data_IF_467847048554
#
_entry.id   IF_467847048554
#
_cell.length_a   1.000
_cell.length_b   1.000
_cell.length_c   1.000
_cell.angle_alpha   90.00
_cell.angle_beta   90.00
_cell.angle_gamma   90.00
#
_symmetry.space_group_name_H-M   'P 1'
#
loop_
_entity.id
_entity.type
_entity.pdbx_description
1 polymer ?
#
# COMPACT_ATOMS: atom_id res chain seq x y z
N UNK A 1 7.25 3.35 8.80
CA UNK A 1 6.76 3.94 9.53
C UNK A 1 6.60 4.01 10.57
N UNK A 2 6.36 4.45 11.57
CA UNK A 2 6.12 4.69 13.47
C UNK A 2 4.43 5.30 13.40
N UNK A 3 3.68 5.49 12.23
CA UNK A 3 2.63 5.95 12.46
C UNK A 3 1.19 5.07 11.93
N UNK A 4 1.59 3.89 11.88
CA UNK A 4 0.94 2.83 11.56
C UNK A 4 0.84 1.63 12.34
N UNK A 5 -0.86 1.04 12.27
CA UNK A 5 -1.23 -0.03 13.23
C UNK A 5 -1.36 -1.20 12.17
N UNK A 6 -0.62 -2.30 12.40
CA UNK A 6 -0.70 -2.98 11.34
C UNK A 6 -1.50 -4.30 12.19
N UNK A 7 -2.24 -5.22 11.10
CA UNK A 7 -2.79 -6.15 11.78
C UNK A 7 -2.17 -7.46 12.18
N UNK A 8 -2.17 -8.53 13.00
CA UNK A 8 -1.27 -9.74 13.38
C UNK A 8 -0.31 -10.20 12.14
N UNK A 9 -1.71 -10.40 11.39
CA UNK A 9 -1.02 -11.22 9.92
C UNK A 9 -0.92 -10.65 8.83
N UNK A 10 -0.51 -9.70 8.99
CA UNK A 10 -0.50 -8.24 7.67
C UNK A 10 0.84 -8.90 6.85
N UNK A 11 1.80 -8.90 7.27
CA UNK A 11 2.92 -9.37 6.69
C UNK A 11 2.74 -11.00 5.97
N UNK A 12 2.21 -12.06 6.93
CA UNK A 12 2.08 -13.26 6.57
C UNK A 12 1.19 -13.18 5.64
N UNK A 13 0.31 -12.14 5.17
CA UNK A 13 -0.64 -12.18 4.22
C UNK A 13 -0.17 -11.27 3.13
N UNK A 14 0.46 -10.28 3.26
CA UNK A 14 1.39 -10.06 1.93
C UNK A 14 2.00 -10.72 1.48
N UNK A 15 2.88 -11.08 2.02
CA UNK A 15 4.10 -12.40 0.96
C UNK A 15 3.34 -13.26 0.63
N UNK A 16 2.37 -14.07 1.24
CA UNK A 16 1.69 -14.95 0.46
C UNK A 16 1.11 -14.79 -1.26
N UNK A 17 0.15 -13.50 -0.97
CA UNK A 17 -0.29 -12.63 -2.21
C UNK A 17 0.48 -12.05 -3.03
N UNK A 18 2.12 -11.80 -2.63
CA UNK A 18 3.12 -11.20 -3.24
C UNK A 18 3.64 -12.37 -4.38
N UNK A 19 3.92 -13.77 -3.62
CA UNK A 19 4.04 -14.52 -4.29
C UNK A 19 3.09 -15.29 -5.65
N UNK A 20 1.78 -15.21 -4.77
CA UNK A 20 0.58 -15.69 -5.73
C UNK A 20 0.72 -14.59 -7.25
N UNK A 21 0.07 -13.46 -7.04
CA UNK A 21 0.09 -12.47 -7.70
C UNK A 21 1.49 -12.40 -8.73
N UNK A 22 2.44 -12.10 -7.91
CA UNK A 22 3.70 -12.25 -9.03
C UNK A 22 4.13 -12.89 -9.80
N UNK A 23 3.92 -14.22 -9.37
CA UNK A 23 3.97 -15.72 -10.06
C UNK A 23 2.69 -15.60 -11.58
N UNK A 24 1.64 -15.13 -11.26
CA UNK A 24 0.23 -15.45 -12.23
C UNK A 24 0.91 -14.40 -12.79
N UNK A 25 1.24 -13.24 -12.58
CA UNK A 25 1.75 -11.87 -13.59
C UNK A 25 3.01 -11.89 -14.38
N UNK A 26 3.71 -13.21 -13.80
CA UNK A 26 5.10 -13.37 -14.14
C UNK A 26 6.00 -11.89 -14.13
N UNK A 27 6.13 -11.49 -13.02
CA UNK A 27 6.74 -10.36 -12.71
C UNK A 27 6.75 -9.55 -11.33
N UNK A 28 7.52 -8.98 -10.70
CA UNK A 28 7.55 -8.50 -9.15
C UNK A 28 6.71 -7.51 -9.15
N UNK A 29 5.98 -7.17 -8.24
CA UNK A 29 4.81 -6.18 -7.94
C UNK A 29 5.29 -5.13 -6.35
N UNK A 30 4.72 -4.29 -6.25
CA UNK A 30 4.34 -3.44 -5.13
C UNK A 30 3.32 -3.57 -4.47
N UNK A 31 3.47 -3.02 -3.01
CA UNK A 31 2.28 -3.56 -2.58
C UNK A 31 1.80 -2.82 -1.55
N UNK A 32 0.38 -2.08 -1.13
CA UNK A 32 0.39 -1.15 -0.01
C UNK A 32 -0.58 -1.87 0.91
N UNK A 33 -0.06 -1.78 1.95
CA UNK A 33 -0.97 -2.80 3.10
C UNK A 33 -2.57 -1.95 3.56
N UNK A 34 -2.22 -1.18 3.32
CA UNK A 34 -3.41 -0.05 3.86
C UNK A 34 -4.64 0.20 2.48
N UNK A 35 -5.85 0.12 2.72
CA UNK A 35 -6.99 0.41 1.95
C UNK A 35 -7.28 2.17 2.59
N UNK A 36 -6.66 3.07 1.59
CA UNK A 36 -7.38 4.46 2.09
C UNK A 36 -8.44 5.12 1.57
N UNK A 37 -9.61 5.66 2.10
CA UNK A 37 -10.54 6.08 1.85
C UNK A 37 -10.33 6.84 0.88
N UNK A 38 -9.04 8.02 0.46
CA UNK A 38 -9.14 8.79 -0.53
C UNK A 38 -8.98 7.74 -2.12
N UNK A 39 -8.52 6.58 -1.84
CA UNK A 39 -8.81 5.75 -3.01
C UNK A 39 -10.20 5.93 -3.53
N UNK A 40 -11.23 6.29 -2.97
CA UNK A 40 -12.75 5.75 -3.42
C UNK A 40 -13.41 6.71 -3.67
N UNK A 41 -12.67 8.11 -3.92
CA UNK A 41 -12.80 9.45 -4.21
C UNK A 41 -12.75 10.17 -5.42
N UNK A 42 -12.15 9.23 -6.43
CA UNK A 42 -10.89 9.27 -7.40
C UNK A 42 -11.69 8.31 -8.64
N UNK A 43 -12.39 8.60 -9.75
CA UNK A 43 -12.76 7.45 -10.61
C UNK A 43 -11.20 7.26 -11.75
N UNK A 44 -10.96 6.40 -10.88
CA UNK A 44 -9.17 5.82 -11.26
C UNK A 44 -10.06 4.06 -11.63
N UNK A 45 -9.54 3.89 -13.25
CA UNK A 45 -9.31 2.45 -13.53
C UNK A 45 -8.92 1.45 -12.51
N UNK A 46 -9.11 0.47 -12.08
CA UNK A 46 -8.44 -0.38 -10.49
C UNK A 46 -9.14 -1.87 -11.68
N UNK A 47 -8.08 -2.44 -11.44
CA UNK A 47 -8.34 -4.25 -11.47
C UNK A 47 -8.28 -5.01 -10.40
N UNK A 48 -9.31 -5.94 -10.29
CA UNK A 48 -9.64 -6.21 -9.09
C UNK A 48 -8.36 -7.73 -9.34
N UNK A 49 -7.81 -8.52 -7.96
CA UNK A 49 -7.42 -9.70 -8.14
C UNK A 49 -7.33 -10.25 -6.72
N UNK A 50 -7.36 -11.54 -6.70
CA UNK A 50 -7.43 -12.61 -5.70
C UNK A 50 -5.57 -12.73 -5.17
N UNK A 51 -5.89 -12.41 -3.68
CA UNK A 51 -4.86 -12.49 -2.57
C UNK A 51 -5.23 -13.86 -3.00
N UNK A 52 -4.20 -14.10 -1.25
CA UNK A 52 -4.07 -15.24 0.03
C UNK A 52 -5.98 -14.99 0.92
N UNK A 53 -6.27 -14.42 1.09
CA UNK A 53 -7.32 -14.34 2.09
C UNK A 53 -8.21 -12.94 1.80
N UNK A 54 -7.84 -12.20 0.84
CA UNK A 54 -9.14 -11.75 0.46
C UNK A 54 -8.72 -10.96 -1.04
N UNK A 55 -9.81 -10.08 -1.45
CA UNK A 55 -9.66 -9.36 -3.15
C UNK A 55 -8.12 -8.12 -2.39
N UNK A 56 -7.91 -7.89 -4.20
CA UNK A 56 -6.53 -7.04 -3.77
C UNK A 56 -7.29 -6.13 -5.30
N UNK A 57 -6.71 -4.56 -5.23
CA UNK A 57 -6.81 -4.20 -6.49
C UNK A 57 -6.03 -3.21 -7.00
N UNK A 58 -5.60 -2.92 -8.01
CA UNK A 58 -4.04 -1.93 -8.21
C UNK A 58 -4.89 -0.85 -8.06
N UNK A 59 -3.79 -0.01 -7.63
CA UNK A 59 -3.74 1.50 -7.11
C UNK A 59 -2.32 1.99 -7.92
N UNK A 60 -2.31 3.22 -7.74
CA UNK A 60 -1.81 4.48 -8.18
C UNK A 60 -0.69 5.27 -7.13
N UNK A 61 -1.35 5.04 -6.23
CA UNK A 61 -0.81 6.01 -5.03
C UNK A 61 -0.80 4.85 -3.73
N UNK A 62 0.24 5.45 -3.18
CA UNK A 62 0.60 5.06 -1.40
C UNK A 62 0.77 6.33 -0.99
N UNK A 63 1.01 5.89 0.50
CA UNK A 63 1.63 7.10 1.26
C UNK A 63 2.39 6.45 2.56
N UNK A 64 3.92 6.48 1.62
CA UNK A 64 5.51 5.86 1.50
C UNK A 64 5.48 4.75 2.64
N UNK A 65 4.28 3.19 2.18
CA UNK A 65 4.26 2.38 3.28
C UNK A 65 4.22 1.43 2.17
N UNK A 66 4.91 0.65 2.10
CA UNK A 66 4.77 -0.13 0.65
C UNK A 66 5.82 -1.68 0.71
N UNK A 67 5.75 -2.52 0.26
CA UNK A 67 6.21 -4.06 0.19
C UNK A 67 6.38 -4.16 -0.91
N UNK A 68 7.85 -4.81 -1.39
CA UNK A 68 7.81 -4.63 -3.03
C UNK A 68 9.73 -5.76 -2.59
N UNK A 69 9.62 -5.97 -3.94
CA UNK A 69 11.08 -7.33 -3.96
C UNK A 69 12.50 -6.06 -4.03
N UNK A 70 13.55 -6.75 -3.87
CA UNK A 70 14.97 -6.03 -4.08
C UNK A 70 14.78 -5.79 -5.04
N UNK A 71 14.76 -7.04 -6.06
CA UNK A 71 14.98 -6.40 -7.73
C UNK A 71 14.43 -4.91 -7.89
N UNK A 72 13.06 -5.09 -7.51
CA UNK A 72 11.99 -3.49 -8.01
C UNK A 72 13.14 -2.22 -7.14
N UNK A 73 13.73 -2.65 -6.13
CA UNK A 73 14.08 -1.73 -5.09
C UNK A 73 15.05 -1.30 -5.89
N UNK A 74 16.02 -1.48 -6.17
CA UNK A 74 17.58 -1.53 -7.11
C UNK A 74 17.35 -1.28 -8.19
N UNK A 75 16.20 -1.48 -9.08
CA UNK A 75 15.57 -0.84 -10.22
C UNK A 75 15.22 0.65 -10.20
N UNK A 76 14.24 0.98 -8.92
CA UNK A 76 14.22 2.55 -8.45
C UNK A 76 14.55 3.05 -8.12
N UNK A 77 15.58 2.59 -7.63
CA UNK A 77 16.38 3.47 -6.17
C UNK A 77 16.75 5.06 -6.62
N UNK A 78 17.10 5.26 -7.64
CA UNK A 78 17.09 6.72 -7.76
C UNK A 78 15.93 7.45 -7.93
N UNK A 79 14.86 6.85 -7.68
CA UNK A 79 13.79 7.58 -7.75
C UNK A 79 13.16 7.54 -6.10
N UNK A 80 13.84 6.68 -5.57
CA UNK A 80 13.32 6.72 -3.59
C UNK A 80 14.15 7.69 -3.07
N UNK A 81 15.15 7.93 -3.85
CA UNK A 81 16.65 8.63 -3.52
C UNK A 81 16.13 10.17 -3.54
N UNK A 82 15.65 10.57 -5.13
CA UNK A 82 14.83 11.68 -4.85
C UNK A 82 13.96 12.11 -4.25
N UNK A 83 12.88 10.86 -3.78
CA UNK A 83 11.80 11.07 -2.80
C UNK A 83 12.39 11.98 -1.48
N UNK A 84 13.43 11.45 -1.10
CA UNK A 84 14.47 12.05 0.35
C UNK A 84 14.65 13.12 0.38
N UNK A 85 15.34 13.68 -0.93
CA UNK A 85 16.14 14.80 -1.11
C UNK A 85 15.57 16.01 -0.81
N UNK A 86 14.24 16.50 -1.10
CA UNK A 86 13.58 17.36 -0.65
C UNK A 86 11.73 16.97 -0.46
N UNK A 87 11.23 18.19 -0.05
CA UNK A 87 9.89 18.52 -0.04
C UNK A 87 9.23 18.40 -1.61
N UNK A 88 8.34 17.66 -1.96
CA UNK A 88 7.75 17.59 -3.34
C UNK A 88 6.13 17.95 -2.86
N UNK A 89 5.71 18.51 -3.94
CA UNK A 89 4.29 18.47 -4.14
C UNK A 89 3.53 17.71 -5.37
N UNK A 90 3.10 16.50 -5.12
CA UNK A 90 2.46 15.91 -4.19
C UNK A 90 4.15 15.14 -3.45
N UNK A 91 3.48 14.77 -1.92
CA UNK A 91 4.74 14.22 -1.29
C UNK A 91 5.55 12.89 -2.03
N UNK A 92 4.71 12.24 -2.26
CA UNK A 92 5.63 11.18 -3.06
C UNK A 92 5.41 11.57 -4.86
N UNK A 93 5.83 12.41 -5.59
CA UNK A 93 6.01 12.20 -6.67
C UNK A 93 6.92 11.68 -7.23
N UNK A 94 8.01 11.22 -6.84
CA UNK A 94 8.63 9.94 -7.18
C UNK A 94 8.32 8.50 -7.67
N UNK A 95 7.73 8.45 -6.46
CA UNK A 95 7.30 6.94 -6.08
C UNK A 95 6.17 6.60 -6.86
N UNK A 96 5.22 7.81 -6.90
CA UNK A 96 4.11 7.68 -7.59
C UNK A 96 4.44 7.37 -9.59
N UNK A 97 5.73 8.16 -9.20
CA UNK A 97 5.92 7.85 -11.15
C UNK A 97 6.15 6.67 -11.22
N UNK A 98 6.73 5.56 -10.38
CA UNK A 98 6.98 4.31 -10.47
C UNK A 98 5.43 3.17 -10.66
N UNK A 99 4.12 3.71 -10.04
CA UNK A 99 3.10 3.38 -10.06
C UNK A 99 2.77 3.43 -11.50
N UNK A 100 2.98 4.30 -12.60
CA UNK A 100 2.54 4.66 -13.77
C UNK A 100 3.27 3.31 -14.53
N UNK A 101 3.95 2.37 -14.02
CA UNK A 101 4.86 1.39 -14.85
C UNK A 101 4.50 0.20 -14.23
N UNK A 102 4.39 0.17 -13.13
CA UNK A 102 4.78 -1.12 -12.01
C UNK A 102 3.57 -1.05 -11.62
N UNK A 103 3.27 -2.58 -11.25
CA UNK A 103 1.87 -2.84 -10.80
C UNK A 103 1.89 -2.37 -9.19
N UNK A 104 1.27 -1.53 -8.49
CA UNK A 104 0.99 -1.39 -7.44
C UNK A 104 -0.45 -1.76 -6.53
N UNK A 105 -0.26 -3.24 -5.53
CA UNK A 105 -2.00 -3.34 -4.82
C UNK A 105 -2.21 -2.62 -3.83
N UNK A 106 -3.69 -3.05 -3.31
CA UNK A 106 -3.68 -2.81 -2.13
C UNK A 106 -4.90 -3.62 -1.51
N UNK A 107 -5.28 -4.25 0.00
CA UNK A 107 -6.15 -4.99 0.00
C UNK A 107 -7.68 -4.14 0.36
N UNK A 108 -8.28 -5.24 -0.15
CA UNK A 108 -9.88 -4.80 0.22
C UNK A 108 -10.50 -5.92 1.30
N UNK A 109 -10.32 -5.58 2.65
CA UNK A 109 -10.12 -4.79 3.15
C UNK A 109 -8.73 -4.47 3.58
N UNK A 110 -7.96 -3.43 4.11
CA UNK A 110 -7.00 -2.90 4.53
C UNK A 110 -6.18 -3.77 6.16
N UNK A 111 -5.05 -3.81 5.43
CA UNK A 111 -4.21 -4.79 6.51
C UNK A 111 -3.63 -3.73 7.46
N UNK A 112 -3.91 -2.59 7.67
CA UNK A 112 -2.92 -1.56 8.36
C UNK A 112 -3.71 -0.28 8.38
N UNK A 113 -3.94 0.55 9.24
CA UNK A 113 -4.45 1.86 9.59
C UNK A 113 -3.23 2.59 9.75
N UNK A 114 -3.14 4.06 8.80
CA UNK A 114 -2.12 4.98 9.01
C UNK A 114 -3.27 5.92 10.36
N UNK A 115 -2.14 5.87 11.08
CA UNK A 115 -2.92 6.49 12.73
C UNK A 115 -2.77 8.31 12.12
N UNK A 116 -2.20 8.99 11.33
CA UNK A 116 -2.24 10.22 11.41
C UNK A 116 -3.17 10.58 10.02
N UNK A 117 -3.87 11.88 10.92
CA UNK A 117 -5.03 12.45 10.15
C UNK A 117 -5.82 10.86 10.30
N UNK A 118 -6.68 10.46 11.15
CA UNK A 118 -7.29 9.71 11.37
C UNK A 118 -8.67 10.14 10.67
N UNK A 119 -8.89 11.48 11.03
CA UNK A 119 -10.66 12.19 10.29
C UNK A 119 -10.17 12.42 9.15
N UNK A 120 -9.50 12.02 8.44
CA UNK A 120 -9.13 12.48 6.76
C UNK A 120 -9.42 11.16 5.59
N UNK A 121 -9.41 11.67 4.50
CA UNK A 121 -9.48 10.69 3.82
C UNK A 121 -8.21 9.71 3.45
N UNK A 122 -6.77 10.53 4.06
CA UNK A 122 -5.49 9.84 4.15
C UNK A 122 -5.50 9.02 5.06
N UNK A 123 -6.64 9.05 6.21
CA UNK A 123 -6.42 8.34 7.74
C UNK A 123 -6.97 7.01 7.38
N UNK A 124 -8.39 6.80 8.28
CA UNK A 124 -8.55 5.49 8.41
C UNK A 124 -9.50 4.83 7.28
N UNK A 125 -8.68 3.59 7.43
CA UNK A 125 -9.51 2.65 6.69
C UNK A 125 -10.42 2.42 6.30
N UNK A 126 -11.67 2.24 5.20
CA UNK A 126 -13.07 2.22 5.50
C UNK A 126 -12.56 0.17 6.09
N UNK A 127 -14.44 0.18 6.86
CA UNK A 127 -14.48 -1.16 7.55
C UNK A 127 -13.82 -1.57 8.92
N UNK A 128 -12.79 -0.76 9.16
CA UNK A 128 -11.88 -0.62 10.51
C UNK A 128 -12.05 -0.15 11.85
N UNK A 129 -12.27 -0.59 12.75
CA UNK A 129 -12.44 0.33 14.22
C UNK A 129 -10.95 -0.12 14.24
N UNK A 130 -10.50 1.17 14.50
CA UNK A 130 -8.97 1.67 14.61
C UNK A 130 -9.03 1.45 16.56
N UNK A 131 -9.66 1.31 17.24
CA UNK A 131 -10.01 1.33 18.38
C UNK A 131 -9.40 -0.57 18.96
N UNK A 132 -10.71 -0.77 18.43
CA UNK A 132 -10.13 -2.25 18.38
C UNK A 132 -8.62 -3.05 18.06
N UNK A 133 -8.29 -2.41 16.89
CA UNK A 133 -7.29 -2.50 16.79
C UNK A 133 -5.98 -2.15 17.54
N UNK A 134 -6.22 -1.05 17.99
CA UNK A 134 -5.22 -0.27 19.13
C UNK A 134 -5.09 -1.15 20.53
N UNK A 135 -6.19 -1.66 20.65
CA UNK A 135 -6.17 -2.14 22.08
C UNK A 135 -5.76 -4.13 21.88
N UNK A 136 -5.63 -4.29 20.55
CA UNK A 136 -4.85 -5.56 20.39
C UNK A 136 -3.14 -5.56 19.94
N UNK A 137 -2.87 -4.18 19.73
CA UNK A 137 -1.35 -4.31 19.79
C UNK A 137 -0.74 -3.29 21.21
N UNK A 138 -1.43 -3.26 22.19
CA UNK A 138 -0.89 -3.00 23.56
C UNK A 138 -0.50 -4.11 24.35
#
# INVERSE_FOLDING_TARGET
>A
EDDYLHFETMLEEMIATYERVSSQLGKDIFMCPADYPYLYMNNEKTNILIGDRRHWRTISKTLCTFLTSKKLLDLYWQNFSKNCEDRHDPFEKYINEIYKKEFCISPLKSLSVHLTNVNSSYGLSPFINYKDLWDQNK
#
